data_IF_569103722376
#
_entry.id   IF_569103722376
#
_cell.length_a   1.000
_cell.length_b   1.000
_cell.length_c   1.000
_cell.angle_alpha   90.00
_cell.angle_beta   90.00
_cell.angle_gamma   90.00
#
_symmetry.space_group_name_H-M   'P 1'
#
loop_
_entity.id
_entity.type
_entity.pdbx_description
1 polymer ?
#
# COMPACT_ATOMS: atom_id res chain seq x y z
N UNK A 1 -8.50 -24.55 -19.85
CA UNK A 1 -7.35 -25.24 -20.47
C UNK A 1 -6.27 -23.80 -21.82
N UNK A 2 -7.48 -22.85 -21.89
CA UNK A 2 -6.91 -21.56 -22.46
C UNK A 2 -6.40 -20.60 -21.78
N UNK A 3 -6.26 -20.21 -20.50
CA UNK A 3 -5.77 -20.08 -19.69
C UNK A 3 -4.14 -20.15 -19.55
N UNK A 4 -3.79 -21.47 -19.48
CA UNK A 4 -2.47 -21.48 -19.24
C UNK A 4 -1.74 -21.42 -20.71
N UNK A 5 -2.21 -21.50 -22.06
CA UNK A 5 -1.82 -21.09 -22.74
C UNK A 5 -1.65 -19.51 -23.21
N UNK A 6 -2.29 -19.01 -22.82
CA UNK A 6 -2.21 -17.14 -22.97
C UNK A 6 -0.93 -16.53 -21.76
N UNK A 7 -1.18 -17.59 -20.78
CA UNK A 7 0.56 -17.26 -19.92
C UNK A 7 1.25 -17.45 -20.58
N UNK A 8 1.14 -18.74 -20.99
CA UNK A 8 2.59 -19.35 -21.48
C UNK A 8 3.83 -18.29 -23.24
N UNK A 9 2.15 -17.84 -24.09
CA UNK A 9 2.42 -17.47 -24.97
C UNK A 9 2.95 -16.14 -24.32
N UNK A 10 2.16 -15.21 -23.00
CA UNK A 10 2.87 -14.00 -22.88
C UNK A 10 4.02 -14.09 -22.61
N UNK A 11 4.60 -15.12 -21.54
CA UNK A 11 5.85 -15.05 -20.83
C UNK A 11 7.01 -15.71 -21.77
N UNK A 12 6.54 -16.47 -23.33
CA UNK A 12 7.30 -16.48 -24.62
C UNK A 12 7.69 -14.99 -25.04
N UNK A 13 6.93 -14.38 -25.46
CA UNK A 13 7.05 -13.32 -26.02
C UNK A 13 8.00 -12.32 -25.35
N UNK A 14 7.42 -12.38 -23.99
CA UNK A 14 8.30 -11.23 -23.22
C UNK A 14 9.91 -11.49 -22.68
N UNK A 15 10.17 -12.87 -23.34
CA UNK A 15 11.55 -13.58 -22.67
C UNK A 15 11.98 -13.51 -24.25
N UNK A 16 11.40 -13.39 -25.47
CA UNK A 16 12.28 -13.47 -26.70
C UNK A 16 12.58 -11.45 -27.37
N UNK A 17 11.49 -10.92 -26.59
CA UNK A 17 11.29 -9.38 -26.83
C UNK A 17 13.07 -9.11 -26.08
N UNK A 18 12.72 -9.39 -24.80
CA UNK A 18 14.63 -8.80 -23.81
C UNK A 18 15.58 -9.77 -24.32
N UNK A 19 15.35 -10.76 -24.87
CA UNK A 19 16.86 -11.26 -25.61
C UNK A 19 17.11 -10.61 -26.74
N UNK A 20 16.00 -9.81 -27.96
CA UNK A 20 16.31 -9.05 -28.68
C UNK A 20 17.28 -7.99 -28.24
N UNK A 21 16.45 -7.22 -27.66
CA UNK A 21 17.28 -6.33 -26.89
C UNK A 21 18.21 -6.27 -26.17
N UNK A 22 18.54 -7.51 -25.35
CA UNK A 22 20.10 -7.41 -24.94
C UNK A 22 20.91 -7.52 -25.94
N UNK A 23 20.63 -8.51 -27.31
CA UNK A 23 21.33 -8.57 -28.59
C UNK A 23 21.52 -6.85 -29.05
N UNK A 24 21.05 -6.24 -29.52
CA UNK A 24 21.23 -4.60 -29.82
C UNK A 24 21.79 -3.95 -28.84
N UNK A 25 22.09 -4.36 -27.31
CA UNK A 25 22.42 -3.16 -26.74
C UNK A 25 24.37 -4.27 -27.10
N UNK A 26 24.23 -5.17 -27.12
CA UNK A 26 25.96 -5.62 -26.88
C UNK A 26 26.13 -4.95 -28.33
N UNK A 27 25.33 -5.33 -29.33
CA UNK A 27 26.11 -4.73 -30.70
C UNK A 27 26.24 -3.15 -30.48
N UNK A 28 25.64 -2.36 -30.03
CA UNK A 28 25.90 -0.99 -30.06
C UNK A 28 27.29 -0.67 -29.11
N UNK A 29 27.64 -1.50 -27.49
CA UNK A 29 28.83 -1.73 -26.77
C UNK A 29 29.95 -1.76 -27.75
N UNK A 30 29.55 -3.38 -28.63
CA UNK A 30 30.69 -3.65 -29.26
C UNK A 30 31.10 -2.56 -30.60
N UNK A 31 30.11 -2.65 -31.20
CA UNK A 31 30.26 -1.51 -32.67
C UNK A 31 31.63 -0.75 -32.38
N UNK A 32 31.48 0.14 -31.32
CA UNK A 32 32.67 0.89 -31.54
C UNK A 32 34.57 0.67 -31.21
N UNK A 33 34.60 -0.82 -30.63
CA UNK A 33 35.60 -1.43 -30.12
C UNK A 33 35.86 -2.23 -31.76
N UNK A 34 35.16 -2.69 -32.57
CA UNK A 34 35.31 -3.20 -33.60
C UNK A 34 35.67 -2.07 -34.56
N UNK A 35 35.19 -0.47 -34.81
CA UNK A 35 35.80 0.61 -35.57
C UNK A 35 37.15 0.89 -35.65
N UNK A 36 36.86 1.07 -34.50
CA UNK A 36 38.65 1.59 -33.59
C UNK A 36 39.43 0.05 -34.23
N UNK A 37 39.51 -0.93 -34.21
CA UNK A 37 40.66 -1.97 -34.57
C UNK A 37 40.56 -1.54 -35.97
N UNK A 38 39.43 -1.57 -36.84
CA UNK A 38 39.47 -1.81 -38.43
C UNK A 38 40.60 -0.55 -38.45
N UNK A 39 40.16 0.92 -37.82
CA UNK A 39 41.19 2.79 -38.72
C UNK A 39 42.35 1.70 -38.01
N UNK A 40 43.06 1.24 -37.04
CA UNK A 40 44.17 1.00 -36.53
C UNK A 40 44.88 -0.27 -36.90
N UNK A 41 44.63 -1.13 -37.87
CA UNK A 41 45.16 -2.34 -38.24
C UNK A 41 45.10 -3.32 -37.45
N UNK A 42 44.88 -3.60 -36.20
CA UNK A 42 45.44 -4.71 -34.84
C UNK A 42 46.07 -4.17 -34.27
N UNK A 43 46.87 -3.22 -34.79
CA UNK A 43 48.51 -2.94 -33.59
C UNK A 43 48.39 -2.15 -32.21
N UNK A 44 49.10 -2.99 -30.99
CA UNK A 44 48.68 -2.07 -29.75
C UNK A 44 49.51 -0.67 -30.27
N UNK A 45 49.27 0.51 -30.05
CA UNK A 45 50.83 1.46 -30.38
C UNK A 45 51.47 1.38 -29.14
N UNK A 46 52.95 2.14 -29.42
CA UNK A 46 53.44 1.97 -28.37
C UNK A 46 54.37 3.70 -28.20
N UNK A 47 53.30 4.50 -29.16
CA UNK A 47 52.72 5.79 -29.34
C UNK A 47 52.21 6.65 -27.71
N UNK A 48 52.14 7.12 -26.87
CA UNK A 48 51.52 8.22 -26.01
C UNK A 48 50.58 8.80 -26.39
N UNK A 49 50.42 9.36 -27.59
CA UNK A 49 49.68 10.07 -28.23
C UNK A 49 48.66 9.23 -29.00
N UNK A 50 48.59 8.06 -29.70
CA UNK A 50 47.73 7.36 -29.82
C UNK A 50 46.97 6.96 -28.62
N UNK A 51 47.38 6.99 -27.62
CA UNK A 51 46.42 6.76 -26.35
C UNK A 51 45.73 7.43 -26.06
N UNK A 52 46.01 8.89 -26.13
CA UNK A 52 45.30 9.59 -25.79
C UNK A 52 44.26 10.49 -26.77
N UNK A 53 44.43 10.13 -27.57
CA UNK A 53 43.32 9.93 -29.20
C UNK A 53 42.52 8.98 -29.11
N UNK A 54 42.60 7.75 -28.78
CA UNK A 54 41.98 6.70 -28.05
C UNK A 54 40.93 6.62 -26.93
N UNK A 55 41.53 7.06 -25.72
CA UNK A 55 40.66 7.88 -24.89
C UNK A 55 39.71 9.06 -25.23
N UNK A 56 40.00 9.85 -25.81
CA UNK A 56 39.14 10.82 -26.74
C UNK A 56 37.88 9.93 -27.43
N UNK A 57 37.77 9.37 -28.18
CA UNK A 57 37.45 8.81 -29.39
C UNK A 57 36.17 7.77 -28.07
N UNK A 58 36.44 6.67 -27.96
CA UNK A 58 36.15 5.62 -26.73
C UNK A 58 35.70 6.77 -25.53
N UNK A 59 36.00 7.34 -25.26
CA UNK A 59 35.14 8.27 -24.13
C UNK A 59 33.73 9.18 -24.82
N UNK A 60 34.29 10.15 -25.68
CA UNK A 60 33.08 10.96 -26.71
C UNK A 60 32.12 9.78 -27.16
N UNK A 61 32.16 8.22 -27.37
CA UNK A 61 31.33 7.27 -28.01
C UNK A 61 30.36 6.71 -26.28
N UNK A 62 31.27 6.18 -25.83
CA UNK A 62 30.74 5.84 -24.37
C UNK A 62 30.01 6.30 -23.18
N UNK A 63 30.52 7.75 -23.29
CA UNK A 63 30.10 8.49 -22.25
C UNK A 63 28.42 8.90 -22.05
N UNK A 64 27.69 9.11 -23.63
CA UNK A 64 26.90 9.48 -23.60
C UNK A 64 25.67 7.85 -23.80
N UNK A 65 26.61 6.60 -24.81
CA UNK A 65 26.16 5.37 -24.26
C UNK A 65 25.61 5.32 -22.72
N UNK A 66 26.82 4.94 -22.03
CA UNK A 66 26.36 4.89 -20.79
C UNK A 66 25.30 5.50 -20.06
N UNK A 67 25.96 6.66 -20.31
CA UNK A 67 24.98 7.82 -19.82
C UNK A 67 23.30 7.78 -20.04
N UNK A 68 22.72 7.36 -21.56
CA UNK A 68 21.79 7.10 -21.94
C UNK A 68 21.25 5.57 -20.80
N UNK A 69 22.03 4.79 -21.10
CA UNK A 69 21.59 3.27 -20.76
C UNK A 69 21.41 3.27 -18.76
N UNK A 70 22.39 4.59 -18.17
CA UNK A 70 21.66 4.59 -17.22
C UNK A 70 20.80 5.48 -16.63
N UNK A 71 20.54 6.35 -17.35
CA UNK A 71 19.65 7.08 -16.89
C UNK A 71 17.82 5.94 -17.62
N UNK A 72 18.03 5.39 -18.07
CA UNK A 72 17.38 4.23 -18.96
C UNK A 72 17.17 2.83 -17.44
N UNK A 73 17.94 2.60 -17.18
CA UNK A 73 17.59 1.52 -15.92
C UNK A 73 17.32 2.83 -14.93
N UNK A 74 17.04 4.16 -14.62
CA UNK A 74 16.91 4.69 -13.64
C UNK A 74 15.49 4.90 -13.32
N UNK A 75 15.27 5.41 -14.90
CA UNK A 75 13.52 5.36 -15.02
C UNK A 75 12.78 4.11 -14.68
N UNK A 76 13.14 2.87 -15.26
CA UNK A 76 12.54 1.50 -15.00
C UNK A 76 13.04 1.41 -13.46
N UNK A 77 13.66 1.32 -12.59
CA UNK A 77 13.94 1.44 -11.62
C UNK A 77 12.69 2.53 -10.45
N UNK A 78 12.26 3.55 -11.05
CA UNK A 78 11.32 4.47 -10.62
C UNK A 78 9.99 3.82 -10.82
N UNK A 79 9.50 3.05 -11.61
CA UNK A 79 8.54 2.60 -11.51
C UNK A 79 7.81 1.06 -10.97
N UNK A 80 9.48 0.46 -10.92
CA UNK A 80 9.49 -0.40 -10.01
C UNK A 80 9.14 -0.47 -8.53
N UNK A 81 9.93 0.40 -8.18
CA UNK A 81 10.09 1.31 -7.07
C UNK A 81 8.41 1.48 -6.22
N UNK A 82 7.59 2.14 -7.41
CA UNK A 82 6.51 2.56 -7.10
C UNK A 82 5.57 1.29 -6.75
N UNK A 83 5.78 0.35 -7.75
CA UNK A 83 4.84 -0.93 -7.48
C UNK A 83 5.52 -1.69 -6.17
N UNK A 84 6.88 -1.62 -6.01
CA UNK A 84 6.67 -2.18 -4.54
C UNK A 84 6.10 -1.33 -3.22
N UNK A 85 6.33 -0.13 -3.63
CA UNK A 85 6.21 0.98 -2.81
C UNK A 85 4.83 0.20 -2.13
N UNK A 86 3.70 0.44 -3.08
CA UNK A 86 2.08 -0.07 -2.86
C UNK A 86 2.10 -1.39 -2.58
N UNK A 87 2.87 -2.53 -3.01
CA UNK A 87 2.61 -3.66 -2.21
C UNK A 87 2.82 -3.92 -0.58
N UNK A 88 3.65 -2.61 -0.42
CA UNK A 88 4.22 -2.70 1.21
C UNK A 88 3.09 -1.67 1.90
N UNK A 89 2.64 -1.01 1.38
CA UNK A 89 1.91 -0.30 1.83
C UNK A 89 0.63 -0.86 2.28
N UNK A 90 0.31 -1.78 1.02
CA UNK A 90 -0.88 -3.03 0.86
C UNK A 90 -1.03 -3.88 2.21
N UNK A 91 0.62 -4.39 2.65
CA UNK A 91 0.77 -5.31 3.43
C UNK A 91 0.86 -4.74 5.10
N UNK A 92 1.47 -3.40 5.13
CA UNK A 92 1.30 -2.83 6.25
C UNK A 92 -0.21 -2.11 6.81
N UNK A 93 -0.81 -2.23 5.64
CA UNK A 93 -2.55 -1.63 5.90
C UNK A 93 -3.10 -3.00 6.66
N UNK A 94 -2.84 -4.32 6.07
CA UNK A 94 -3.27 -5.68 6.09
C UNK A 94 -2.80 -6.07 7.99
N UNK A 95 -1.68 -5.29 8.43
CA UNK A 95 -1.16 -6.01 9.80
C UNK A 95 -1.73 -5.31 10.66
N UNK A 96 -1.73 -3.60 10.20
CA UNK A 96 -2.62 -2.67 11.15
C UNK A 96 -3.85 -2.85 11.88
N UNK A 97 -4.68 -3.54 10.27
CA UNK A 97 -6.43 -3.81 10.31
C UNK A 97 -6.02 -5.06 11.25
N UNK A 98 -4.85 -6.01 11.38
CA UNK A 98 -5.50 -7.14 12.36
C UNK A 98 -4.85 -7.36 13.23
N UNK A 99 -3.81 -6.03 14.19
CA UNK A 99 -2.97 -5.37 15.18
C UNK A 99 -4.64 -4.65 15.78
N UNK A 100 -5.11 -3.91 15.24
CA UNK A 100 -6.28 -2.72 15.62
C UNK A 100 -7.36 -3.56 16.20
N UNK A 101 -7.77 -5.24 15.21
CA UNK A 101 -9.18 -5.87 15.13
C UNK A 101 -8.76 -6.36 16.50
N UNK A 102 -7.47 -7.19 16.31
CA UNK A 102 -6.74 -8.11 17.83
C UNK A 102 -7.07 -7.38 19.36
N UNK A 103 -6.33 -5.86 19.49
CA UNK A 103 -5.84 -5.30 20.65
C UNK A 103 -7.86 -4.85 20.97
N UNK A 104 -8.52 -4.69 20.05
CA UNK A 104 -10.04 -3.99 20.26
C UNK A 104 -10.82 -5.33 20.98
N UNK A 105 -10.92 -6.27 19.61
CA UNK A 105 -11.42 -7.64 20.95
C UNK A 105 -11.01 -7.89 21.98
N UNK A 106 -9.89 -8.02 22.26
CA UNK A 106 -9.25 -8.28 23.68
C UNK A 106 -10.05 -6.94 24.59
N UNK A 107 -9.75 -5.99 24.23
CA UNK A 107 -10.36 -4.64 25.37
C UNK A 107 -11.77 -4.83 25.24
N UNK A 108 -12.55 -5.65 24.41
CA UNK A 108 -13.83 -5.42 24.24
C UNK A 108 -14.57 -6.49 25.37
N UNK A 109 -13.97 -7.49 25.87
CA UNK A 109 -14.10 -8.31 26.41
C UNK A 109 -13.65 -8.33 28.04
N UNK A 110 -12.72 -7.06 28.06
CA UNK A 110 -12.59 -6.63 29.46
C UNK A 110 -13.77 -6.39 30.38
N UNK A 111 -14.06 -6.36 31.61
CA UNK A 111 -14.97 -6.06 32.47
C UNK A 111 -14.83 -4.30 32.40
N UNK A 112 -15.97 -3.59 32.04
CA UNK A 112 -16.54 -2.05 32.19
C UNK A 112 -16.87 -1.75 33.77
N UNK A 113 -17.77 -2.58 34.14
CA UNK A 113 -18.50 -1.64 35.18
C UNK A 113 -18.74 -3.52 35.82
N UNK A 114 -18.19 -3.77 37.06
CA UNK A 114 -18.36 -4.93 37.98
C UNK A 114 -18.11 -6.28 37.34
N UNK A 115 -18.38 -7.35 36.73
CA UNK A 115 -18.28 -8.29 35.64
C UNK A 115 -19.04 -7.96 34.37
N UNK A 116 -19.46 -7.35 33.56
CA UNK A 116 -20.33 -6.88 32.46
C UNK A 116 -18.64 -6.35 31.91
N UNK A 117 -18.68 -6.95 30.72
CA UNK A 117 -17.63 -6.42 29.26
C UNK A 117 -18.26 -5.61 28.50
N UNK A 118 -17.40 -4.58 28.37
CA UNK A 118 -17.68 -3.63 27.30
C UNK A 118 -18.48 -3.81 26.02
N UNK A 119 -18.19 -5.50 25.82
CA UNK A 119 -19.03 -5.35 24.07
C UNK A 119 -20.76 -5.91 24.62
N UNK A 120 -20.32 -6.43 26.01
CA UNK A 120 -22.30 -6.00 25.98
C UNK A 120 -22.91 -5.07 26.52
N UNK A 121 -22.17 -3.86 26.78
CA UNK A 121 -22.85 -2.87 27.07
C UNK A 121 -22.92 -2.25 25.85
N UNK A 122 -21.89 -1.89 24.79
CA UNK A 122 -22.09 -1.53 23.34
C UNK A 122 -23.26 -2.17 22.42
N UNK A 123 -23.43 -3.76 22.53
CA UNK A 123 -24.29 -4.77 22.40
C UNK A 123 -25.69 -3.92 22.44
N UNK A 124 -25.72 -3.89 23.91
CA UNK A 124 -27.09 -3.23 24.32
C UNK A 124 -27.39 -1.71 24.19
N UNK A 125 -26.74 -1.05 24.35
CA UNK A 125 -26.57 0.64 24.43
C UNK A 125 -26.39 1.29 22.94
N UNK A 126 -25.56 0.88 22.09
CA UNK A 126 -25.67 1.36 20.84
C UNK A 126 -25.74 0.43 19.66
N UNK A 127 -26.28 -0.67 19.96
CA UNK A 127 -26.14 -1.22 18.47
C UNK A 127 -27.33 -0.47 17.74
N UNK A 128 -28.65 -0.79 17.80
CA UNK A 128 -29.62 -0.18 17.39
C UNK A 128 -30.26 1.19 17.38
N UNK A 129 -29.39 1.70 17.45
CA UNK A 129 -29.67 3.72 18.24
C UNK A 129 -30.15 4.26 17.11
N UNK A 130 -31.54 4.84 17.12
CA UNK A 130 -31.25 6.09 15.63
C UNK A 130 -30.30 7.27 15.65
N UNK A 131 -29.45 8.22 14.38
CA UNK A 131 -29.44 9.17 14.74
C UNK A 131 -29.70 10.32 15.36
N UNK A 132 -30.79 10.08 15.91
CA UNK A 132 -31.73 11.47 16.98
C UNK A 132 -31.51 10.81 18.21
N UNK A 133 -31.50 9.58 18.67
CA UNK A 133 -31.46 9.02 20.08
C UNK A 133 -29.52 9.49 20.47
N UNK A 134 -28.40 9.41 19.39
CA UNK A 134 -27.17 9.01 19.37
C UNK A 134 -26.78 10.84 19.60
N UNK A 135 -27.52 11.47 19.51
CA UNK A 135 -27.40 13.23 19.81
C UNK A 135 -28.33 13.64 21.10
N UNK A 136 -29.06 12.62 21.30
CA UNK A 136 -29.18 12.99 22.79
C UNK A 136 -28.09 13.24 24.00
N UNK A 137 -28.19 13.79 24.78
CA UNK A 137 -27.52 14.16 26.15
C UNK A 137 -27.29 12.94 26.76
N UNK A 138 -28.21 12.13 27.37
CA UNK A 138 -28.03 10.85 28.28
C UNK A 138 -27.06 9.88 27.27
N UNK A 139 -26.98 9.86 26.07
CA UNK A 139 -26.09 9.08 25.47
C UNK A 139 -24.60 9.92 24.75
N UNK A 140 -24.71 10.87 25.22
CA UNK A 140 -23.15 11.61 24.86
C UNK A 140 -22.39 11.27 26.48
N UNK A 141 -23.20 11.31 27.54
CA UNK A 141 -22.76 11.03 28.76
C UNK A 141 -22.31 9.82 28.99
N UNK A 142 -23.30 8.93 28.34
CA UNK A 142 -22.13 7.09 28.62
C UNK A 142 -21.24 7.33 27.65
N UNK A 143 -21.28 7.81 26.50
CA UNK A 143 -20.10 7.49 25.48
C UNK A 143 -18.88 8.32 26.48
N UNK A 144 -18.87 9.32 26.74
CA UNK A 144 -18.26 10.11 27.83
C UNK A 144 -17.75 9.34 28.96
N UNK A 145 -19.10 8.45 29.68
CA UNK A 145 -18.32 7.44 30.95
C UNK A 145 -17.07 6.38 30.06
N UNK A 146 -18.07 6.01 29.29
CA UNK A 146 -17.01 4.79 28.46
C UNK A 146 -15.98 4.95 27.85
N UNK A 147 -15.58 6.27 27.67
CA UNK A 147 -14.09 6.54 27.12
C UNK A 147 -13.50 6.75 28.24
N UNK A 148 -14.10 7.57 29.05
CA UNK A 148 -13.13 7.52 30.49
C UNK A 148 -12.73 6.28 31.68
N UNK A 149 -13.22 5.56 31.31
CA UNK A 149 -13.03 3.80 31.74
C UNK A 149 -12.43 3.11 30.56
N UNK A 150 -12.40 3.59 29.41
CA UNK A 150 -11.72 2.66 28.30
C UNK A 150 -11.31 3.29 27.33
N UNK A 151 -10.40 4.48 27.46
CA UNK A 151 -10.08 5.26 26.38
C UNK A 151 -9.47 4.31 24.92
N UNK A 152 -9.24 3.81 24.94
CA UNK A 152 -8.04 2.77 24.12
C UNK A 152 -9.31 1.85 23.37
N UNK A 153 -10.79 1.46 23.50
CA UNK A 153 -11.41 0.82 22.91
C UNK A 153 -11.66 2.05 21.59
N UNK A 154 -11.95 3.12 22.11
CA UNK A 154 -12.94 4.08 21.09
C UNK A 154 -11.11 5.05 20.29
N UNK A 155 -10.33 5.05 20.53
CA UNK A 155 -9.02 5.39 19.96
C UNK A 155 -8.26 4.53 19.42
N UNK A 156 -8.50 3.23 19.23
CA UNK A 156 -8.12 2.37 18.44
C UNK A 156 -9.30 2.56 17.32
N UNK A 157 -10.46 2.40 17.88
CA UNK A 157 -11.59 2.05 16.93
C UNK A 157 -11.44 3.59 15.33
N UNK A 158 -10.85 4.36 15.96
CA UNK A 158 -10.61 5.50 15.50
C UNK A 158 -9.51 5.65 14.25
N UNK A 159 -8.44 5.04 14.54
CA UNK A 159 -7.15 4.66 14.23
C UNK A 159 -7.27 3.70 13.28
N UNK A 160 -8.34 2.96 12.91
CA UNK A 160 -8.58 2.40 11.57
C UNK A 160 -9.50 3.15 10.45
N UNK A 161 -9.87 4.06 10.85
CA UNK A 161 -10.19 5.13 9.58
C UNK A 161 -9.26 5.80 8.48
N UNK A 162 -7.82 6.39 9.26
CA UNK A 162 -7.04 6.67 8.71
C UNK A 162 -6.88 5.28 7.70
N UNK A 163 -6.48 4.11 7.91
CA UNK A 163 -5.86 3.00 7.42
C UNK A 163 -7.44 2.88 5.66
N UNK A 164 -8.47 3.19 6.30
CA UNK A 164 -9.69 2.91 5.13
C UNK A 164 -9.59 4.32 4.24
N UNK A 165 -9.36 5.15 5.00
CA UNK A 165 -9.28 6.59 3.98
C UNK A 165 -7.94 6.30 2.87
N UNK A 166 -6.91 5.86 3.46
CA UNK A 166 -5.57 5.83 2.22
C UNK A 166 -5.86 4.66 1.56
N UNK A 167 -6.47 2.90 1.94
CA UNK A 167 -6.38 2.21 1.39
C UNK A 167 -7.99 2.99 -0.31
N UNK A 168 -9.05 3.86 0.44
CA UNK A 168 -9.90 4.03 -0.47
C UNK A 168 -9.59 5.58 -1.59
N UNK A 169 -8.70 5.92 -1.03
CA UNK A 169 -7.59 7.53 -2.15
C UNK A 169 -7.23 6.66 -3.08
N UNK A 170 -6.65 5.25 -3.46
CA UNK A 170 -6.15 4.88 -4.29
C UNK A 170 -7.01 3.82 -5.28
N UNK A 171 -7.50 4.80 -6.71
CA UNK A 171 -8.49 3.93 -7.33
C UNK A 171 -7.71 2.85 -8.41
N UNK A 172 -7.23 1.86 -7.41
CA UNK A 172 -6.61 0.65 -7.84
C UNK A 172 -7.62 -1.12 -7.39
N UNK A 173 -7.05 -1.74 -8.00
CA UNK A 173 -7.99 -3.12 -7.47
C UNK A 173 -7.21 -3.90 -6.61
N UNK A 174 -6.05 -3.78 -6.44
CA UNK A 174 -5.89 -4.27 -5.12
C UNK A 174 -6.08 -3.64 -3.76
N UNK A 175 -5.66 -2.40 -4.03
CA UNK A 175 -6.10 -0.78 -2.89
C UNK A 175 -7.59 -1.17 -2.32
N UNK A 176 -8.93 -2.04 -3.60
CA UNK A 176 -10.21 -1.72 -3.14
C UNK A 176 -10.72 -3.12 -2.44
N UNK A 177 -9.74 -4.19 -3.25
CA UNK A 177 -10.01 -5.60 -3.08
C UNK A 177 -9.67 -5.63 -1.52
N UNK A 178 -8.25 -4.97 -0.75
CA UNK A 178 -7.33 -4.79 0.59
C UNK A 178 -8.75 -4.01 1.45
N UNK A 179 -9.04 -2.95 1.06
CA UNK A 179 -10.22 -2.18 1.62
C UNK A 179 -11.78 -3.06 1.93
N UNK A 180 -11.82 -3.79 1.07
CA UNK A 180 -12.95 -5.17 1.62
C UNK A 180 -12.84 -5.93 2.15
N UNK A 181 -11.42 -6.66 1.74
CA UNK A 181 -10.85 -7.56 2.58
C UNK A 181 -10.83 -7.36 4.31
N UNK A 182 -10.90 -6.00 4.69
CA UNK A 182 -9.81 -5.27 5.80
C UNK A 182 -11.10 -5.01 6.51
N UNK A 183 -12.02 -4.62 5.90
CA UNK A 183 -13.74 -4.36 6.66
C UNK A 183 -14.11 -5.72 7.26
N UNK A 184 -14.02 -6.81 6.19
CA UNK A 184 -15.03 -8.18 6.35
C UNK A 184 -13.93 -8.92 7.57
N UNK A 185 -12.14 -8.48 7.65
CA UNK A 185 -11.85 -9.42 9.14
C UNK A 185 -12.01 -8.80 9.96
N UNK A 186 -12.54 -7.22 10.26
CA UNK A 186 -13.03 -6.78 11.24
C UNK A 186 -15.14 -7.00 12.03
N UNK A 187 -15.28 -6.89 10.99
CA UNK A 187 -16.60 -7.76 11.33
C UNK A 187 -16.48 -9.41 11.19
N UNK A 188 -15.36 -10.43 10.76
CA UNK A 188 -14.88 -11.63 11.54
C UNK A 188 -14.30 -11.48 12.43
N UNK A 189 -13.75 -10.95 13.42
CA UNK A 189 -12.78 -10.43 15.02
C UNK A 189 -14.02 -10.09 15.66
N UNK A 190 -14.68 -9.03 15.24
CA UNK A 190 -15.47 -8.13 16.14
C UNK A 190 -17.02 -8.45 16.36
N UNK A 191 -17.48 -8.71 15.12
CA UNK A 191 -18.94 -8.91 15.06
C UNK A 191 -19.53 -7.78 14.05
N UNK A 192 -20.16 -7.72 13.01
CA UNK A 192 -20.56 -6.52 12.48
C UNK A 192 -21.79 -5.08 13.07
N UNK A 193 -22.56 -6.21 14.34
CA UNK A 193 -23.10 -5.43 15.54
C UNK A 193 -22.24 -4.49 16.20
N UNK A 194 -21.05 -5.13 16.47
CA UNK A 194 -20.08 -4.24 17.36
C UNK A 194 -19.73 -3.41 16.26
N UNK A 195 -19.26 -3.06 15.38
CA UNK A 195 -18.82 -2.27 14.43
C UNK A 195 -19.98 -1.27 13.87
N UNK A 196 -20.89 -1.70 14.24
CA UNK A 196 -21.66 -0.40 14.18
C UNK A 196 -21.98 0.07 15.13
N UNK A 197 -22.04 -0.54 16.34
CA UNK A 197 -22.20 0.01 18.00
C UNK A 197 -21.12 0.90 17.88
N UNK A 198 -19.62 0.66 17.68
CA UNK A 198 -18.74 1.59 17.69
C UNK A 198 -18.16 2.77 16.69
N UNK A 199 -19.04 2.42 15.84
CA UNK A 199 -19.38 4.23 14.67
C UNK A 199 -20.02 5.01 15.65
N UNK A 200 -21.13 4.18 16.24
CA UNK A 200 -21.84 5.00 17.05
C UNK A 200 -21.61 5.78 18.46
N UNK A 201 -20.76 4.81 19.00
CA UNK A 201 -20.16 5.23 20.52
C UNK A 201 -18.97 6.92 19.96
N UNK A 202 -18.00 6.43 18.89
CA UNK A 202 -17.36 7.36 18.13
C UNK A 202 -17.87 8.53 17.43
N UNK A 203 -19.36 8.73 17.45
CA UNK A 203 -20.06 9.37 16.57
C UNK A 203 -20.61 10.03 17.79
N UNK A 204 -21.39 9.41 19.07
CA UNK A 204 -22.07 10.05 20.26
C UNK A 204 -20.50 11.34 20.56
N UNK A 205 -19.53 10.45 20.90
CA UNK A 205 -18.41 10.82 21.43
C UNK A 205 -17.34 11.93 20.67
N UNK A 206 -17.33 11.93 19.68
CA UNK A 206 -17.45 13.27 18.35
C UNK A 206 -17.92 14.45 18.12
N UNK A 207 -19.44 14.01 18.80
CA UNK A 207 -20.62 14.99 17.61
C UNK A 207 -20.71 15.16 15.95
N UNK A 208 -20.09 13.79 15.84
CA UNK A 208 -19.54 13.00 14.20
C UNK A 208 -18.47 14.41 13.41
N UNK A 209 -17.98 15.01 14.61
CA UNK A 209 -17.05 15.92 14.31
C UNK A 209 -15.16 14.90 14.23
N UNK A 210 -15.39 13.69 13.71
CA UNK A 210 -14.64 13.10 12.94
C UNK A 210 -13.60 13.12 12.00
N UNK A 211 -13.96 13.77 11.47
CA UNK A 211 -13.16 14.22 9.90
C UNK A 211 -13.38 13.15 9.18
N UNK A 212 -14.08 11.93 9.34
CA UNK A 212 -13.99 11.21 8.47
C UNK A 212 -15.57 10.01 8.23
N UNK A 213 -15.83 9.64 7.09
CA UNK A 213 -17.14 8.74 6.80
C UNK A 213 -17.27 7.55 7.64
N UNK A 214 -18.09 7.59 8.08
CA UNK A 214 -18.41 6.18 9.09
C UNK A 214 -18.79 4.91 7.92
N UNK A 215 -18.28 3.53 7.95
CA UNK A 215 -18.34 2.75 6.96
C UNK A 215 -19.31 1.44 7.52
N UNK A 216 -19.89 1.33 8.86
CA UNK A 216 -20.33 0.73 9.48
C UNK A 216 -21.71 0.62 9.52
N UNK A 217 -21.99 1.64 9.96
CA UNK A 217 -23.45 2.89 9.94
C UNK A 217 -23.08 3.70 9.01
N UNK A 218 -24.36 3.37 8.19
CA UNK A 218 -24.55 4.43 6.93
C UNK A 218 -25.26 5.64 6.94
N UNK A 219 -26.14 5.12 7.81
CA UNK A 219 -27.24 6.38 8.61
C UNK A 219 -26.39 7.83 9.86
N UNK A 220 -25.01 7.71 9.40
CA UNK A 220 -24.25 8.69 10.30
C UNK A 220 -23.69 9.68 9.29
N UNK A 221 -23.70 9.55 7.96
CA UNK A 221 -23.60 10.19 7.05
C UNK A 221 -24.46 11.55 6.55
#
# INVERSE_FOLDING_TARGET
>A
MDSFRLITKKLLNTNYKNGILIALLFIIVISPIFIYVNIFNGGISHEHSRWAEFGSAIGGIYAPIVGGLTLFVLLRQVGLQEQVNNQYYLQQAREDIGFYASQLSNILDQSLVGDVPLRAVLHGKFMFCSPEDLCSMDMKNIAADIHGLMPQALDIWSAIYPVFMGLSAVDDSQFKMTLASSKQKLVALLSFEICVALDNLNFCRTDGKSGFTYVFNQKLQ
#
